data_IF_111807825432
#
_entry.id   IF_111807825432
#
_cell.length_a   1.000
_cell.length_b   1.000
_cell.length_c   1.000
_cell.angle_alpha   90.00
_cell.angle_beta   90.00
_cell.angle_gamma   90.00
#
_symmetry.space_group_name_H-M   'P 1'
#
loop_
_entity.id
_entity.type
_entity.pdbx_description
1 polymer ?
#
# COMPACT_ATOMS: atom_id res chain seq x y z
N UNK A 1 -10.65 -8.79 -14.61
CA UNK A 1 -10.28 -7.77 -13.96
C UNK A 1 -8.96 -7.86 -13.13
N UNK A 2 -7.86 -7.67 -13.17
CA UNK A 2 -6.83 -7.87 -12.50
C UNK A 2 -6.16 -7.07 -11.44
N UNK A 3 -5.79 -7.75 -10.17
CA UNK A 3 -5.41 -7.15 -8.91
C UNK A 3 -3.73 -7.21 -8.27
N UNK A 4 -3.51 -6.16 -7.47
CA UNK A 4 -2.50 -6.06 -7.18
C UNK A 4 -2.21 -5.81 -5.52
N UNK A 5 -1.54 -6.71 -4.95
CA UNK A 5 -1.38 -6.48 -3.42
C UNK A 5 -0.07 -5.57 -3.50
N UNK A 6 -0.10 -4.22 -2.78
CA UNK A 6 0.48 -3.18 -2.93
C UNK A 6 0.57 -3.01 -1.02
N UNK A 7 1.79 -3.36 -0.60
CA UNK A 7 1.96 -3.47 0.82
C UNK A 7 3.56 -2.42 1.01
N UNK A 8 2.84 -1.42 1.67
CA UNK A 8 3.73 -0.65 2.33
C UNK A 8 4.38 -0.86 3.73
N UNK A 9 5.59 -0.28 3.92
CA UNK A 9 6.41 -0.74 5.22
C UNK A 9 6.67 0.68 5.57
N UNK A 10 6.07 1.33 6.78
CA UNK A 10 6.60 2.89 7.14
C UNK A 10 6.89 2.96 8.15
N UNK A 11 7.51 4.27 8.39
CA UNK A 11 7.33 5.01 9.26
C UNK A 11 6.15 5.58 10.04
N UNK A 12 5.54 5.15 11.21
CA UNK A 12 4.23 5.06 11.92
C UNK A 12 3.91 7.01 11.97
N UNK A 13 5.02 7.86 11.60
CA UNK A 13 4.41 9.16 11.34
C UNK A 13 3.82 9.15 9.87
N UNK A 14 4.59 8.67 8.89
CA UNK A 14 3.88 8.63 7.75
C UNK A 14 2.61 7.81 7.36
N UNK A 15 2.45 6.74 8.58
CA UNK A 15 0.99 5.80 8.13
C UNK A 15 0.04 6.64 7.86
N UNK A 16 -0.37 7.54 8.12
CA UNK A 16 -1.93 8.98 7.89
C UNK A 16 -1.36 9.18 6.16
N UNK A 17 -0.44 9.99 6.30
CA UNK A 17 -0.07 10.80 4.69
C UNK A 17 -0.17 9.36 3.94
N UNK A 18 0.41 8.24 4.34
CA UNK A 18 0.74 7.05 2.97
C UNK A 18 -0.88 6.75 2.81
N UNK A 19 -2.00 6.71 3.52
CA UNK A 19 -3.16 6.33 3.67
C UNK A 19 -3.93 6.92 2.61
N UNK A 20 -3.80 8.54 3.12
CA UNK A 20 -4.48 9.84 2.78
C UNK A 20 -4.25 9.78 1.36
N UNK A 21 -2.55 9.17 1.11
CA UNK A 21 -2.22 9.93 -0.21
C UNK A 21 -2.52 8.72 -1.62
N UNK A 22 -2.61 7.64 -0.83
CA UNK A 22 -3.09 6.48 -1.69
C UNK A 22 -4.40 6.25 -2.32
N UNK A 23 -5.43 6.31 -0.78
CA UNK A 23 -7.08 6.67 -1.58
C UNK A 23 -7.12 7.62 -2.34
N UNK A 24 -6.45 9.19 -2.30
CA UNK A 24 -6.58 9.91 -3.59
C UNK A 24 -6.35 9.57 -4.89
N UNK A 25 -5.44 8.56 -4.66
CA UNK A 25 -4.40 7.98 -6.06
C UNK A 25 -5.67 6.80 -6.70
N UNK A 26 -6.39 6.57 -5.87
CA UNK A 26 -7.38 5.05 -6.60
C UNK A 26 -7.39 3.90 -5.33
N UNK A 27 -6.59 4.01 -4.33
CA UNK A 27 -6.84 2.89 -3.30
C UNK A 27 -8.33 2.82 -2.42
N UNK A 28 -9.06 1.55 -2.63
CA UNK A 28 -10.13 1.80 -2.32
C UNK A 28 -10.55 1.30 -0.69
N UNK A 29 -9.29 0.75 -0.17
CA UNK A 29 -9.23 0.44 1.14
C UNK A 29 -7.94 0.03 1.79
N UNK A 30 -7.78 -0.21 3.04
CA UNK A 30 -6.62 -0.80 3.93
C UNK A 30 -6.53 -1.00 4.97
N UNK A 31 -5.81 -1.67 5.08
CA UNK A 31 -5.52 -2.81 6.40
C UNK A 31 -4.36 -2.10 7.15
N UNK A 32 -4.33 -1.61 8.11
CA UNK A 32 -3.05 -1.22 8.70
C UNK A 32 -2.50 -2.31 10.13
N UNK A 33 -1.29 -3.21 9.48
CA UNK A 33 -0.99 -4.03 10.79
C UNK A 33 -0.17 -3.27 11.56
N UNK A 34 0.46 -3.12 12.72
CA UNK A 34 1.47 -2.49 13.81
C UNK A 34 2.03 -3.55 13.94
N UNK A 35 3.81 -3.32 13.43
CA UNK A 35 4.79 -4.23 13.15
C UNK A 35 5.78 -3.70 14.73
N UNK A 36 6.31 -4.97 15.04
CA UNK A 36 7.39 -4.60 16.14
C UNK A 36 8.45 -4.95 15.82
N UNK A 37 10.09 -4.41 15.89
CA UNK A 37 10.78 -5.24 15.65
C UNK A 37 11.03 -5.93 16.79
N UNK A 38 12.21 -7.06 16.93
CA UNK A 38 12.49 -8.07 17.92
C UNK A 38 13.89 -7.56 18.33
N UNK A 39 14.05 -7.31 19.17
CA UNK A 39 15.11 -7.08 20.03
C UNK A 39 15.97 -5.31 19.92
N UNK A 40 17.13 -5.37 20.06
CA UNK A 40 17.92 -4.07 20.40
C UNK A 40 18.06 -3.58 18.79
N UNK A 41 18.55 -4.35 18.25
CA UNK A 41 18.83 -3.96 16.68
C UNK A 41 17.57 -3.73 15.56
N UNK A 42 17.62 -3.03 14.59
CA UNK A 42 17.16 -3.37 13.91
C UNK A 42 16.67 -4.66 13.43
N UNK A 43 15.64 -5.00 12.67
CA UNK A 43 14.99 -6.65 12.02
C UNK A 43 15.64 -5.90 10.57
N UNK A 44 15.90 -7.09 9.83
CA UNK A 44 16.34 -6.69 8.24
C UNK A 44 15.17 -7.66 7.66
N UNK A 45 14.20 -7.22 6.23
CA UNK A 45 13.66 -7.77 5.32
C UNK A 45 14.06 -7.44 4.29
N UNK A 46 14.20 -8.31 3.41
CA UNK A 46 14.51 -8.26 2.37
C UNK A 46 16.17 -7.26 2.02
N UNK A 47 16.67 -7.80 2.84
CA UNK A 47 18.16 -6.47 2.83
C UNK A 47 17.90 -5.56 3.30
N UNK A 48 16.78 -5.01 4.25
CA UNK A 48 16.31 -3.58 4.47
C UNK A 48 16.64 -3.44 5.68
N UNK A 49 17.03 -2.20 6.64
CA UNK A 49 16.41 -2.43 8.40
C UNK A 49 15.10 -1.71 8.36
N UNK A 50 14.38 -2.76 9.24
CA UNK A 50 13.55 -2.10 9.55
C UNK A 50 13.19 -1.99 11.07
N UNK A 51 12.90 -0.71 11.29
CA UNK A 51 12.82 -0.25 12.69
C UNK A 51 12.37 -0.52 13.43
N UNK A 52 12.30 -0.25 15.05
CA UNK A 52 11.45 -1.41 15.81
C UNK A 52 10.08 -0.72 15.98
N UNK A 53 9.56 0.02 15.10
CA UNK A 53 8.36 0.52 15.39
C UNK A 53 8.09 0.93 13.76
N UNK A 54 7.30 -0.18 12.70
CA UNK A 54 7.17 0.20 11.64
C UNK A 54 5.47 0.00 11.48
N UNK A 55 4.79 0.69 10.64
CA UNK A 55 3.33 0.44 10.13
C UNK A 55 3.28 -0.01 8.76
N UNK A 56 2.57 -1.63 8.44
CA UNK A 56 2.74 -2.61 7.11
C UNK A 56 1.10 -1.96 6.93
N UNK A 57 1.23 -1.43 5.68
CA UNK A 57 -0.57 -1.15 5.34
C UNK A 57 0.06 -2.25 4.02
N UNK A 58 -1.54 -2.73 4.25
CA UNK A 58 -1.93 -3.50 3.02
C UNK A 58 -2.81 -2.76 2.06
N UNK A 59 -3.19 -2.41 0.56
CA UNK A 59 -3.94 -1.86 -0.10
C UNK A 59 -3.94 -3.56 -1.43
N UNK A 60 -5.40 -3.69 -1.53
CA UNK A 60 -5.60 -4.42 -2.67
C UNK A 60 -5.77 -3.42 -3.98
N UNK A 61 -5.50 -3.28 -4.89
CA UNK A 61 -5.94 -1.94 -5.92
C UNK A 61 -6.01 -2.93 -7.36
N UNK A 62 -6.60 -2.63 -8.24
CA UNK A 62 -6.45 -2.44 -9.65
C UNK A 62 -5.31 -2.67 -10.58
N UNK A 63 -5.18 -3.31 -11.36
CA UNK A 63 -4.05 -3.32 -11.34
C UNK A 63 -3.25 -2.22 -12.44
N UNK A 64 -4.63 -1.48 -13.50
CA UNK A 64 -3.93 -0.48 -13.86
C UNK A 64 -3.71 0.84 -13.05
N UNK A 65 -4.64 0.89 -11.45
CA UNK A 65 -3.81 1.77 -10.59
C UNK A 65 -2.62 2.25 -9.81
N UNK A 66 -2.25 1.06 -9.87
CA UNK A 66 -1.24 0.23 -8.86
C UNK A 66 0.14 0.96 -8.94
N UNK A 67 0.59 1.49 -10.52
CA UNK A 67 1.82 2.48 -10.27
C UNK A 67 1.40 3.85 -10.35
N UNK A 68 0.46 4.41 -10.40
CA UNK A 68 -0.30 5.86 -9.93
C UNK A 68 0.12 5.94 -8.49
N UNK A 69 -0.95 4.89 -8.15
CA UNK A 69 -0.99 4.82 -6.32
C UNK A 69 0.98 4.92 -5.84
N UNK A 70 1.46 3.87 -6.40
CA UNK A 70 3.06 3.51 -5.77
C UNK A 70 3.61 5.44 -6.23
N UNK A 71 4.03 5.68 -7.26
CA UNK A 71 4.07 7.00 -7.75
C UNK A 71 3.32 8.26 -7.12
N UNK A 72 2.36 8.60 -6.53
CA UNK A 72 2.05 9.52 -5.47
C UNK A 72 2.66 8.95 -4.25
N UNK A 73 2.64 7.77 -3.45
CA UNK A 73 2.98 7.95 -2.53
C UNK A 73 4.37 8.01 -2.49
N UNK A 74 4.90 7.53 -3.65
CA UNK A 74 6.25 7.79 -2.97
C UNK A 74 6.44 9.17 -3.46
N UNK A 75 6.42 9.83 -3.97
CA UNK A 75 6.53 11.10 -4.02
C UNK A 75 5.98 12.28 -2.80
N UNK A 76 4.67 11.94 -2.57
CA UNK A 76 3.97 12.84 -1.69
C UNK A 76 4.50 12.52 -0.01
N UNK A 77 5.02 11.55 0.13
CA UNK A 77 5.29 10.62 1.51
C UNK A 77 6.99 10.76 1.75
N UNK A 78 7.98 10.96 0.46
CA UNK A 78 9.43 10.86 0.43
C UNK A 78 10.15 9.42 0.80
N UNK A 79 9.33 8.35 0.31
CA UNK A 79 9.33 6.84 0.82
C UNK A 79 10.92 6.45 0.60
N UNK A 80 11.51 7.30 -0.94
CA UNK A 80 12.90 7.05 -1.04
C UNK A 80 13.97 7.66 -0.08
N UNK A 81 13.66 8.91 0.76
CA UNK A 81 14.22 9.16 1.95
C UNK A 81 15.02 8.27 2.83
N UNK A 82 15.98 8.19 3.64
CA UNK A 82 16.15 7.34 4.49
C UNK A 82 15.62 6.90 6.35
N UNK A 83 14.99 6.12 5.93
CA UNK A 83 14.02 5.57 7.22
C UNK A 83 12.75 5.76 7.22
N UNK A 84 12.25 6.28 6.09
CA UNK A 84 10.89 6.50 5.95
C UNK A 84 10.03 4.97 5.43
N UNK A 85 10.59 4.46 4.59
CA UNK A 85 9.99 3.12 4.40
C UNK A 85 10.31 2.54 2.92
N UNK A 86 9.92 1.33 3.08
CA UNK A 86 9.52 0.70 1.59
C UNK A 86 8.05 0.24 1.08
N UNK A 87 8.11 0.31 0.27
CA UNK A 87 6.85 -0.17 -1.08
C UNK A 87 7.17 -0.85 -2.02
N UNK A 88 6.08 -2.17 -1.78
CA UNK A 88 5.94 -3.18 -2.73
C UNK A 88 5.04 -3.41 -3.47
N UNK A 89 4.47 -4.34 -4.53
CA UNK A 89 3.42 -5.04 -5.37
C UNK A 89 4.08 -6.04 -5.78
N UNK A 90 2.83 -7.14 -5.78
CA UNK A 90 2.86 -8.17 -6.08
C UNK A 90 1.26 -8.41 -6.93
N UNK A 91 1.30 -9.33 -7.63
CA UNK A 91 0.41 -9.55 -8.60
C UNK A 91 -0.24 -10.83 -7.76
N UNK A 92 -1.77 -11.19 -7.70
CA UNK A 92 -2.39 -11.71 -6.55
C UNK A 92 -3.55 -12.78 -7.84
N UNK A 93 -2.85 -13.65 -7.83
CA UNK A 93 -3.06 -14.50 -8.83
C UNK A 93 -4.67 -15.15 -8.97
N UNK A 94 -5.42 -15.09 -7.74
CA UNK A 94 -6.67 -15.64 -7.36
C UNK A 94 -7.21 -14.70 -6.36
N UNK A 95 -8.40 -13.88 -5.88
CA UNK A 95 -8.95 -13.49 -4.88
C UNK A 95 -10.52 -14.63 -4.95
N UNK A 96 -10.79 -14.69 -3.68
CA UNK A 96 -11.62 -15.08 -3.14
C UNK A 96 -12.83 -14.15 -1.77
N UNK A 97 -14.37 -13.61 -2.03
CA UNK A 97 -14.62 -13.42 -1.14
C UNK A 97 -14.50 -11.68 -1.57
N UNK A 98 -14.21 -11.28 -2.62
CA UNK A 98 -13.95 -9.50 -3.37
C UNK A 98 -15.15 -9.72 -4.24
N UNK A 99 -16.63 -9.87 -4.34
CA UNK A 99 -16.99 -9.41 -5.37
C UNK A 99 -17.83 -8.68 -5.01
N UNK A 100 -18.36 -8.01 -3.99
CA UNK A 100 -19.07 -6.96 -3.77
C UNK A 100 -17.97 -5.29 -3.87
N UNK A 101 -16.59 -5.73 -3.80
CA UNK A 101 -15.36 -4.76 -4.04
C UNK A 101 -15.32 -4.65 -5.49
N UNK A 102 -14.65 -5.44 -6.07
CA UNK A 102 -15.20 -5.83 -7.89
C UNK A 102 -16.63 -4.88 -8.19
N UNK A 103 -17.62 -5.32 -7.68
CA UNK A 103 -18.62 -4.60 -7.96
C UNK A 103 -18.68 -3.04 -8.13
N UNK A 104 -17.60 -2.41 -7.17
CA UNK A 104 -17.82 -1.27 -6.87
C UNK A 104 -16.90 -0.73 -7.73
N UNK A 105 -15.29 -1.50 -7.70
CA UNK A 105 -14.82 -0.91 -8.85
C UNK A 105 -14.97 -0.36 -10.14
N UNK A 106 -15.90 -1.65 -10.35
CA UNK A 106 -16.05 -1.37 -11.78
C UNK A 106 -17.78 -0.04 -12.05
N UNK A 107 -18.70 0.03 -10.79
CA UNK A 107 -19.49 0.96 -10.78
C UNK A 107 -18.31 2.41 -10.93
N UNK A 108 -17.18 2.55 -9.94
CA UNK A 108 -16.58 4.04 -10.09
C UNK A 108 -15.99 3.93 -11.37
N UNK A 109 -15.62 3.18 -12.11
CA UNK A 109 -14.71 2.94 -13.36
C UNK A 109 -15.77 3.46 -14.66
N UNK A 110 -17.27 2.93 -14.12
CA UNK A 110 -18.05 3.33 -15.50
C UNK A 110 -18.44 5.00 -15.48
N UNK A 111 -18.64 5.45 -13.99
CA UNK A 111 -18.51 6.81 -13.36
C UNK A 111 -17.51 7.65 -13.81
N UNK A 112 -15.98 7.23 -14.09
CA UNK A 112 -15.20 7.90 -14.39
C UNK A 112 -15.02 8.16 -16.27
N UNK A 113 -15.91 7.01 -16.85
CA UNK A 113 -15.67 7.05 -18.11
C UNK A 113 -16.89 8.23 -18.61
N UNK A 114 -17.62 8.63 -17.99
CA UNK A 114 -18.75 9.40 -18.31
C UNK A 114 -18.21 11.22 -17.93
#
# INVERSE_FOLDING_TARGET
>A
MRFNLVVAFVDPNLTEKVVKTAKGAGATGDVIIKGKGTGIEPSNFLGLSIQDKTDIILFVVEEHHTNKIMDSVSKECHIEDPGNGIMISLNIDRVSGLSRQIKKIRENLKTEQL
#
